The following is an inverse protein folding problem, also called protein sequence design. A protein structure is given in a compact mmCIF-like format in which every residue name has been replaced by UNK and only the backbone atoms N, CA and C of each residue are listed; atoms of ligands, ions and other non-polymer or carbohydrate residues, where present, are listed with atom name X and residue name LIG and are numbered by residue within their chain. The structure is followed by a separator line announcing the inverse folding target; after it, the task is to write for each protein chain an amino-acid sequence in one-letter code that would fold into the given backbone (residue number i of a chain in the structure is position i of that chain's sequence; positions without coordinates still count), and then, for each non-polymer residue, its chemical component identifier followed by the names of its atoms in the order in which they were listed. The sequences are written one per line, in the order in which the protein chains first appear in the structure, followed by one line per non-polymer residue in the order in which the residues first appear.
data_IF_788945029157
#
_entry.id   IF_788945029157
#
_cell.length_a   1.000
_cell.length_b   1.000
_cell.length_c   1.000
_cell.angle_alpha   90.00
_cell.angle_beta   90.00
_cell.angle_gamma   90.00
#
_symmetry.space_group_name_H-M   'P 1'
#
loop_
_entity.id
_entity.type
_entity.pdbx_description
1 polymer ?
#
# COMPACT_ATOMS: atom_id res chain seq x y z
N UNK A 1 3.58 15.28 -0.10
CA UNK A 1 3.38 14.38 1.16
C UNK A 1 2.05 14.73 1.86
N UNK A 2 1.57 15.91 2.71
CA UNK A 2 0.26 16.03 3.10
C UNK A 2 -0.98 15.91 1.88
N UNK A 3 -1.33 16.59 0.66
CA UNK A 3 -2.28 16.19 -0.29
C UNK A 3 -2.53 14.29 -0.12
N UNK A 4 -1.19 13.75 -0.47
CA UNK A 4 -1.05 12.01 -1.24
C UNK A 4 -1.70 11.26 0.28
N UNK A 5 -1.14 11.78 1.55
CA UNK A 5 -1.47 11.32 2.78
C UNK A 5 -3.03 11.48 3.05
N UNK A 6 -3.63 12.50 3.12
CA UNK A 6 -4.90 12.71 3.38
C UNK A 6 -6.17 12.39 2.22
N UNK A 7 -4.87 11.82 0.94
CA UNK A 7 -6.32 10.83 0.09
C UNK A 7 -5.66 9.23 0.26
N UNK A 8 -5.01 9.07 0.97
CA UNK A 8 -4.74 7.98 1.13
C UNK A 8 -5.25 7.03 2.21
N UNK A 9 -5.16 7.97 3.53
CA UNK A 9 -6.07 7.57 4.92
C UNK A 9 -7.61 7.30 3.77
N UNK A 10 -8.22 7.92 3.37
CA UNK A 10 -9.61 8.25 2.89
C UNK A 10 -10.10 6.71 2.44
N UNK A 11 -9.47 6.95 0.93
CA UNK A 11 -9.37 5.86 -0.11
C UNK A 11 -8.25 4.96 -0.55
N UNK A 12 -7.30 4.93 0.29
CA UNK A 12 -6.32 4.12 0.28
C UNK A 12 -5.75 4.54 -1.45
N UNK A 13 -5.45 5.76 -1.97
CA UNK A 13 -4.84 5.69 -3.23
C UNK A 13 -3.84 6.90 -3.05
N UNK A 14 -3.19 7.56 -1.96
CA UNK A 14 -1.93 8.22 -1.78
C UNK A 14 -0.59 8.00 -3.01
N UNK A 15 -0.67 6.88 -3.10
CA UNK A 15 0.59 6.20 -4.02
C UNK A 15 0.49 6.94 -5.69
N UNK A 16 -1.09 7.02 -5.95
CA UNK A 16 -1.41 7.73 -7.53
C UNK A 16 -0.92 8.96 -7.23
N UNK A 17 -0.70 9.57 -6.38
CA UNK A 17 -0.16 11.20 -6.73
C UNK A 17 1.49 11.23 -6.65
N UNK A 18 2.16 10.49 -5.48
CA UNK A 18 3.18 10.74 -4.85
C UNK A 18 4.19 10.12 -6.05
N UNK A 19 4.05 9.19 -6.37
CA UNK A 19 4.77 8.15 -7.03
C UNK A 19 4.81 8.43 -8.50
N UNK A 20 3.88 9.31 -9.13
CA UNK A 20 3.96 9.91 -10.39
C UNK A 20 4.81 11.09 -10.34
N UNK A 21 4.72 12.01 -9.55
CA UNK A 21 5.21 12.97 -9.07
C UNK A 21 6.99 12.91 -8.96
N UNK A 22 7.19 12.10 -8.09
CA UNK A 22 8.94 11.73 -8.33
C UNK A 22 9.55 11.24 -9.56
N UNK A 23 8.43 10.47 -10.16
CA UNK A 23 8.99 10.25 -11.83
C UNK A 23 8.77 11.57 -12.58
N UNK A 24 7.99 12.62 -12.25
CA UNK A 24 7.84 13.23 -13.07
C UNK A 24 9.07 14.14 -12.96
N UNK A 25 9.66 14.32 -11.74
CA UNK A 25 11.51 15.04 -11.50
C UNK A 25 12.33 14.33 -12.11
N UNK A 26 11.82 13.44 -12.93
CA UNK A 26 12.99 12.67 -13.69
C UNK A 26 14.07 11.72 -12.96
N UNK A 27 13.53 11.19 -11.27
CA UNK A 27 13.64 10.20 -11.06
C UNK A 27 13.95 8.63 -11.65
N UNK A 28 14.98 7.88 -11.74
CA UNK A 28 15.02 6.82 -11.90
C UNK A 28 13.89 5.58 -11.30
N UNK A 29 13.03 4.57 -11.73
CA UNK A 29 12.04 3.77 -10.94
C UNK A 29 12.12 3.25 -9.95
N UNK A 30 13.24 2.90 -9.94
CA UNK A 30 13.87 2.11 -7.91
C UNK A 30 14.06 3.52 -6.98
N UNK A 31 14.93 4.32 -7.44
CA UNK A 31 14.70 5.49 -6.34
C UNK A 31 13.28 5.98 -5.75
N UNK A 32 12.35 6.55 -7.33
CA UNK A 32 11.32 6.76 -7.10
C UNK A 32 9.98 6.17 -6.09
N UNK A 33 10.37 4.74 -6.50
CA UNK A 33 9.51 3.99 -5.51
C UNK A 33 10.19 3.86 -4.39
N UNK A 34 11.01 3.28 -3.76
CA UNK A 34 11.64 3.16 -2.72
C UNK A 34 11.77 4.95 -1.66
N UNK A 35 12.34 6.38 -2.50
CA UNK A 35 11.90 7.21 -1.58
C UNK A 35 10.45 7.32 -1.29
N UNK A 36 9.35 6.88 -2.67
CA UNK A 36 8.20 6.76 -1.86
C UNK A 36 7.43 5.93 -0.75
N UNK A 37 8.24 4.93 -0.72
CA UNK A 37 7.98 4.22 0.01
C UNK A 37 8.71 4.43 1.89
N UNK A 38 9.52 5.30 1.55
CA UNK A 38 9.34 5.73 3.18
C UNK A 38 8.99 6.40 3.45
N UNK A 39 8.31 7.38 2.53
CA UNK A 39 6.91 8.45 3.30
C UNK A 39 5.99 7.95 3.03
N UNK A 40 5.83 6.75 2.61
CA UNK A 40 4.22 6.17 2.58
C UNK A 40 4.27 5.47 3.79
N UNK A 41 5.12 4.74 4.15
CA UNK A 41 5.42 3.68 5.63
C UNK A 41 5.34 4.84 6.75
N UNK A 42 5.42 6.17 6.65
CA UNK A 42 5.04 6.75 7.63
C UNK A 42 4.04 7.01 8.41
N UNK A 43 3.45 7.42 6.91
CA UNK A 43 1.73 7.64 6.78
C UNK A 43 1.12 6.42 7.39
N UNK A 44 0.99 5.31 7.08
CA UNK A 44 0.65 4.24 7.37
C UNK A 44 1.04 4.18 8.90
N UNK A 45 2.10 4.49 9.54
CA UNK A 45 2.27 3.92 10.59
C UNK A 45 1.52 4.84 11.41
N UNK A 46 1.57 6.14 11.38
CA UNK A 46 0.17 7.42 11.93
C UNK A 46 -1.26 6.67 12.01
N UNK A 47 -1.30 6.31 10.55
CA UNK A 47 -2.97 5.73 10.04
C UNK A 47 -3.11 4.47 11.00
N UNK A 48 -2.58 3.44 10.98
CA UNK A 48 -2.41 1.71 11.62
C UNK A 48 -2.36 2.15 13.34
N UNK A 49 -2.01 3.23 13.75
CA UNK A 49 -1.98 3.96 15.39
C UNK A 49 -3.26 4.45 15.74
N UNK A 50 -3.91 5.19 14.56
CA UNK A 50 -5.60 5.55 15.09
C UNK A 50 -6.39 4.23 14.80
N UNK A 51 -5.93 4.00 13.85
CA UNK A 51 -7.40 2.40 14.09
C UNK A 51 -7.26 1.54 14.92
N UNK A 52 -5.69 1.16 15.24
CA UNK A 52 -5.78 0.35 16.99
C UNK A 52 -5.98 0.64 17.67
N UNK A 53 -5.88 2.18 18.25
CA UNK A 53 -6.66 3.05 19.11
C UNK A 53 -8.00 2.94 19.31
N UNK A 54 -8.83 2.89 17.92
CA UNK A 54 -9.81 2.85 17.98
C UNK A 54 -10.39 1.60 18.03
N UNK A 55 -9.63 0.24 18.36
CA UNK A 55 -10.12 -1.38 18.14
C UNK A 55 -10.70 -1.67 16.57
N UNK A 56 -10.61 -1.00 15.31
CA UNK A 56 -10.99 -1.16 14.21
C UNK A 56 -10.35 -1.65 13.59
N UNK A 57 -8.68 -2.94 14.04
CA UNK A 57 -8.07 -3.66 13.73
C UNK A 57 -8.11 -5.36 13.66
N UNK A 58 -8.67 -6.43 13.15
CA UNK A 58 -9.19 -7.37 13.33
C UNK A 58 -7.56 -8.52 13.78
N UNK A 59 -7.51 -9.24 14.90
CA UNK A 59 -6.58 -9.85 14.55
C UNK A 59 -6.01 -10.76 13.41
N UNK A 60 -7.08 -11.22 12.70
CA UNK A 60 -6.56 -11.76 11.23
C UNK A 60 -5.37 -10.90 10.11
N UNK A 61 -6.07 -9.37 10.07
CA UNK A 61 -5.12 -9.14 9.93
C UNK A 61 -3.28 -8.72 10.37
N UNK A 62 -3.38 -8.49 11.55
CA UNK A 62 -2.01 -8.39 12.11
C UNK A 62 -1.56 -9.81 12.17
N UNK A 63 -2.01 -11.04 12.09
CA UNK A 63 -1.30 -12.23 12.19
C UNK A 63 -0.62 -12.57 10.57
N UNK A 64 -1.47 -12.03 9.57
CA UNK A 64 -0.48 -12.12 8.25
C UNK A 64 0.27 -10.55 7.42
N UNK A 65 0.22 -10.38 8.58
CA UNK A 65 1.36 -8.93 8.26
C UNK A 65 2.50 -9.34 7.75
N UNK A 66 3.25 -10.30 8.53
CA UNK A 66 4.56 -11.15 8.10
C UNK A 66 4.24 -11.19 6.15
N UNK A 67 3.12 -12.07 5.85
CA UNK A 67 3.17 -12.46 4.80
C UNK A 67 3.13 -11.56 3.68
N UNK A 68 2.32 -10.37 4.31
CA UNK A 68 2.26 -8.82 3.31
C UNK A 68 3.47 -8.43 3.23
N UNK A 69 4.55 -8.17 4.53
CA UNK A 69 6.11 -7.49 4.68
C UNK A 69 6.51 -8.69 3.34
N UNK A 70 6.84 -9.80 3.35
CA UNK A 70 7.49 -10.88 2.14
C UNK A 70 7.14 -10.73 1.33
N UNK A 71 5.98 -10.79 0.66
CA UNK A 71 5.84 -11.05 -0.33
C UNK A 71 5.72 -9.14 -1.06
N UNK A 72 5.95 -8.05 -0.38
CA UNK A 72 6.38 -6.64 -0.86
C UNK A 72 7.94 -6.65 -0.71
N UNK A 73 8.43 -7.90 0.32
CA UNK A 73 10.27 -7.55 0.11
C UNK A 73 10.50 -8.36 -1.38
N UNK A 74 9.68 -9.27 -1.79
CA UNK A 74 9.79 -9.95 -3.18
C UNK A 74 9.67 -9.23 -4.43
N UNK A 75 8.16 -8.77 -4.88
CA UNK A 75 8.27 -7.67 -5.24
C UNK A 75 8.83 -6.97 -5.56
N UNK A 76 9.72 -6.00 -4.40
CA UNK A 76 10.77 -4.91 -4.30
C UNK A 76 12.08 -4.84 -5.15
N UNK A 77 12.39 -6.43 -4.49
CA UNK A 77 13.59 -7.08 -5.44
C UNK A 77 13.47 -7.19 -6.79
N UNK A 78 11.92 -7.64 -7.34
CA UNK A 78 11.88 -8.09 -8.70
C UNK A 78 11.75 -6.80 -9.67
N UNK A 79 12.16 -5.65 -8.85
CA UNK A 79 12.12 -4.82 -9.90
C UNK A 79 13.35 -4.50 -9.88
N UNK A 80 14.59 -4.84 -9.50
CA UNK A 80 15.77 -4.62 -10.04
C UNK A 80 16.28 -5.89 -10.73
N UNK A 81 15.57 -6.89 -11.14
CA UNK A 81 15.57 -7.78 -12.02
C UNK A 81 15.36 -6.96 -13.59
N UNK A 82 14.54 -6.43 -13.72
CA UNK A 82 13.76 -5.42 -14.98
C UNK A 82 14.99 -4.68 -15.29
N UNK A 83 15.07 -4.80 -16.97
CA UNK A 83 15.66 -3.47 -17.41
C UNK A 83 14.78 -2.29 -17.12
N UNK A 84 15.61 -0.82 -16.93
CA UNK A 84 14.53 0.29 -16.67
C UNK A 84 13.45 0.68 -17.56
N UNK A 85 13.45 0.38 -18.90
CA UNK A 85 12.56 0.70 -19.57
C UNK A 85 11.76 0.13 -19.71
N UNK A 86 11.91 -1.09 -19.71
CA UNK A 86 10.40 -1.83 -19.24
C UNK A 86 9.97 -1.86 -17.75
N UNK A 87 10.37 -1.32 -17.06
CA UNK A 87 9.50 -1.10 -15.73
C UNK A 87 9.23 0.63 -16.01
N UNK A 88 9.62 1.47 -16.84
CA UNK A 88 8.54 2.85 -17.36
C UNK A 88 7.21 2.01 -17.75
N UNK A 89 7.73 1.14 -18.73
CA UNK A 89 6.30 1.21 -19.62
C UNK A 89 5.15 0.32 -18.73
N UNK A 90 5.77 -0.58 -17.61
CA UNK A 90 4.80 -1.09 -16.50
C UNK A 90 4.38 0.10 -15.80
N UNK A 91 5.35 0.44 -15.43
CA UNK A 91 4.56 1.49 -14.22
C UNK A 91 3.43 2.59 -15.02
N UNK A 92 3.65 2.72 -16.15
CA UNK A 92 2.93 3.84 -16.84
C UNK A 92 1.24 3.04 -16.94
N UNK A 93 1.35 1.78 -17.61
CA UNK A 93 0.51 0.97 -17.90
C UNK A 93 -0.29 0.43 -16.61
N UNK A 94 0.42 0.54 -15.60
CA UNK A 94 -0.30 0.03 -14.35
C UNK A 94 -0.61 1.35 -13.56
N UNK A 95 -0.13 2.37 -13.80
CA UNK A 95 -1.11 4.03 -13.15
C UNK A 95 -2.15 4.13 -13.75
N UNK A 96 -2.16 4.41 -14.75
CA UNK A 96 -3.76 4.29 -16.04
C UNK A 96 -4.43 3.30 -15.69
N UNK A 97 -4.08 1.83 -15.69
CA UNK A 97 -4.76 1.14 -15.12
C UNK A 97 -5.57 1.09 -13.77
N UNK A 98 -5.04 1.40 -13.04
CA UNK A 98 -5.35 1.52 -11.49
C UNK A 98 -6.19 3.19 -11.55
N UNK A 99 -5.54 4.20 -12.33
CA UNK A 99 -6.46 5.65 -11.87
C UNK A 99 -8.22 5.20 -13.03
N UNK A 100 -7.94 4.57 -13.53
CA UNK A 100 -9.23 3.96 -14.58
C UNK A 100 -9.89 3.18 -13.59
N UNK A 101 -9.42 2.50 -13.11
CA UNK A 101 -10.42 1.26 -11.89
C UNK A 101 -10.83 2.29 -10.52
N UNK A 102 -9.55 2.69 -10.65
CA UNK A 102 -10.61 3.53 -9.06
C UNK A 102 -11.83 5.01 -9.45
N UNK A 103 -11.52 5.47 -10.87
CA UNK A 103 -12.70 6.02 -11.12
C UNK A 103 -14.11 5.54 -11.36
N UNK A 104 -14.07 4.76 -12.00
CA UNK A 104 -15.03 3.67 -12.40
C UNK A 104 -15.52 3.14 -11.00
N UNK A 105 -15.17 2.81 -9.85
CA UNK A 105 -15.51 2.84 -8.36
C UNK A 105 -15.58 3.28 -7.60
N UNK A 106 -17.02 3.90 -7.30
CA UNK A 106 -17.46 4.73 -6.40
C UNK A 106 -18.21 4.16 -5.61
N UNK A 107 -18.79 3.06 -5.71
CA UNK A 107 -19.63 2.40 -4.74
C UNK A 107 -19.05 1.71 -4.04
N UNK A 108 -18.81 2.10 -2.84
CA UNK A 108 -18.38 1.30 -1.34
C UNK A 108 -19.21 1.03 -0.59
N UNK A 109 -20.10 0.09 -0.87
CA UNK A 109 -21.19 -0.16 -0.12
C UNK A 109 -21.58 -0.52 0.66
N UNK A 110 -22.04 -0.28 1.58
CA UNK A 110 -22.25 -0.91 2.93
C UNK A 110 -22.73 -2.20 2.96
N UNK A 111 -21.81 -2.90 3.81
CA UNK A 111 -21.71 -4.32 3.86
C UNK A 111 -21.95 -4.62 4.94
N UNK A 112 -23.26 -5.56 5.02
CA UNK A 112 -23.46 -6.08 6.66
C UNK A 112 -22.02 -6.58 7.39
N UNK A 113 -21.66 -5.91 8.51
CA UNK A 113 -20.40 -6.99 9.16
C UNK A 113 -20.78 -8.08 9.56
N UNK A 114 -19.91 -8.65 8.97
CA UNK A 114 -19.49 -10.21 9.85
C UNK A 114 -19.21 -10.25 11.06
N UNK A 115 -19.67 -10.69 11.85
CA UNK A 115 -18.83 -11.00 13.20
C UNK A 115 -17.83 -11.91 13.57
N UNK A 116 -17.33 -13.11 12.64
CA UNK A 116 -16.08 -14.17 12.80
C UNK A 116 -16.16 -14.19 11.38
N UNK A 117 -14.64 -14.06 10.88
CA UNK A 117 -14.23 -14.64 9.89
C UNK A 117 -13.66 -16.33 10.31
N UNK A 118 -14.42 -16.95 8.93
CA UNK A 118 -14.10 -18.71 8.86
C UNK A 118 -13.11 -18.93 8.22
N UNK A 119 -12.09 -20.17 8.06
CA UNK A 119 -10.96 -21.05 7.79
C UNK A 119 -11.05 -20.16 6.49
N UNK A 120 -12.13 -19.93 5.74
CA UNK A 120 -12.61 -19.62 4.02
C UNK A 120 -11.38 -18.08 4.04
N UNK A 121 -11.80 -17.39 4.71
CA UNK A 121 -11.99 -15.99 4.93
C UNK A 121 -10.23 -15.87 5.30
N UNK A 122 -9.51 -16.71 6.34
CA UNK A 122 -8.33 -16.83 6.64
C UNK A 122 -7.48 -17.03 5.30
N UNK A 123 -7.78 -17.84 4.49
CA UNK A 123 -6.84 -18.46 3.37
C UNK A 123 -7.30 -17.05 2.71
N UNK A 124 -8.52 -16.82 2.36
CA UNK A 124 -8.21 -15.73 1.70
C UNK A 124 -7.58 -14.53 1.76
N UNK A 125 -7.36 -14.09 3.07
CA UNK A 125 -6.25 -12.96 3.71
C UNK A 125 -5.00 -13.31 3.61
N UNK A 126 -5.03 -14.83 3.11
CA UNK A 126 -3.30 -15.26 3.57
C UNK A 126 -2.58 -14.93 2.09
N UNK A 127 -3.44 -15.08 1.24
CA UNK A 127 -3.46 -14.82 -0.65
C UNK A 127 -3.81 -13.55 -0.83
N UNK A 128 -4.65 -12.91 -0.38
CA UNK A 128 -4.94 -11.14 -0.42
C UNK A 128 -3.23 -10.56 0.42
N UNK A 129 -2.69 -11.13 1.15
CA UNK A 129 -1.67 -10.42 1.93
C UNK A 129 -0.22 -10.41 1.52
N UNK A 130 -0.12 -12.11 0.77
CA UNK A 130 0.80 -12.35 -0.23
C UNK A 130 1.18 -11.61 -1.67
N UNK A 131 -0.60 -11.89 -2.01
CA UNK A 131 -0.35 -11.06 -3.50
C UNK A 131 -0.55 -9.93 -4.04
N UNK A 132 -1.09 -9.01 -2.70
CA UNK A 132 -1.24 -7.67 -2.70
C UNK A 132 0.11 -6.91 -2.05
N UNK A 133 0.51 -7.78 -1.56
CA UNK A 133 2.22 -7.36 -0.37
C UNK A 133 3.18 -7.32 -1.26
N UNK A 134 3.23 -7.91 -2.53
CA UNK A 134 4.10 -8.42 -3.74
C UNK A 134 3.45 -7.41 -4.75
N UNK A 135 2.44 -6.76 -5.00
CA UNK A 135 1.73 -5.63 -5.93
C UNK A 135 2.43 -4.58 -5.23
N UNK A 136 2.44 -4.16 -3.88
CA UNK A 136 2.70 -3.17 -3.58
C UNK A 136 4.10 -2.80 -3.24
N UNK A 137 5.23 -3.98 -3.37
CA UNK A 137 6.48 -3.68 -3.46
C UNK A 137 7.16 -3.53 -4.90
N UNK A 138 6.63 -4.31 -5.64
CA UNK A 138 6.69 -4.16 -6.53
C UNK A 138 6.52 -2.71 -7.48
N UNK A 139 4.91 -2.29 -7.29
CA UNK A 139 4.58 -0.98 -8.09
C UNK A 139 4.24 -0.14 -6.73
N UNK A 140 2.84 -0.32 -6.20
CA UNK A 140 2.58 -0.26 -5.24
C UNK A 140 1.03 1.01 -5.00
N UNK A 141 0.96 1.79 -5.87
CA UNK A 141 -0.40 2.62 -5.94
C UNK A 141 -1.56 1.85 -6.03
N UNK A 142 -2.32 2.22 -5.19
CA UNK A 142 -3.38 1.36 -5.01
C UNK A 142 -3.78 0.42 -4.06
N UNK A 143 -2.49 -0.35 -3.83
CA UNK A 143 -2.69 -1.36 -2.59
C UNK A 143 -3.30 -1.34 -1.91
N UNK A 144 -4.18 0.26 -1.01
CA UNK A 144 -4.70 0.35 -0.15
C UNK A 144 -6.00 0.24 -0.50
N UNK A 145 -6.42 0.68 -1.73
CA UNK A 145 -7.69 0.76 -2.21
C UNK A 145 -8.11 -1.03 -2.45
N UNK A 146 -7.26 -1.96 -2.54
CA UNK A 146 -7.43 -2.80 -3.10
C UNK A 146 -7.94 -3.91 -2.21
N UNK A 147 -6.45 -3.95 -0.86
CA UNK A 147 -6.76 -4.32 0.15
C UNK A 147 -8.53 -3.78 1.02
N UNK A 148 -8.32 -2.93 0.86
CA UNK A 148 -10.21 -2.26 2.05
C UNK A 148 -11.25 -3.22 0.68
N UNK A 149 -11.13 -3.12 -0.54
CA UNK A 149 -12.07 -3.87 -1.40
C UNK A 149 -12.04 -5.62 -0.74
N UNK A 150 -11.21 -6.14 -0.94
CA UNK A 150 -10.62 -7.49 -0.11
C UNK A 150 -11.08 -7.82 1.42
N UNK A 151 -10.96 -6.79 2.11
CA UNK A 151 -12.01 -6.82 3.49
C UNK A 151 -13.29 -6.65 3.26
N UNK A 152 -13.41 -5.98 2.57
CA UNK A 152 -14.87 -5.79 2.62
C UNK A 152 -15.80 -6.70 1.82
N UNK A 153 -15.12 -7.60 0.94
CA UNK A 153 -15.47 -8.55 -0.34
C UNK A 153 -15.86 -10.03 0.88
N UNK A 154 -14.80 -9.99 2.01
CA UNK A 154 -15.13 -10.73 2.73
C UNK A 154 -16.02 -10.49 4.29
N UNK A 155 -16.82 -9.09 4.27
CA UNK A 155 -17.66 -9.03 4.98
C UNK A 155 -17.54 -7.81 6.21
N UNK A 156 -16.05 -6.79 6.01
CA UNK A 156 -15.87 -6.21 7.35
C UNK A 156 -16.25 -4.86 6.88
N UNK A 157 -17.08 -4.23 7.74
CA UNK A 157 -17.48 -3.07 8.03
C UNK A 157 -16.65 -2.41 7.03
N UNK A 158 -16.58 -0.89 6.31
CA UNK A 158 -16.05 0.33 5.38
C UNK A 158 -14.46 0.69 6.42
N UNK A 159 -15.11 0.65 7.82
CA UNK A 159 -14.02 1.04 8.79
C UNK A 159 -13.00 0.22 8.77
N UNK A 160 -13.67 -1.09 9.90
CA UNK A 160 -12.47 -2.34 10.08
C UNK A 160 -11.93 -2.80 8.81
N UNK A 161 -12.73 -2.92 7.31
CA UNK A 161 -11.87 -2.96 6.24
C UNK A 161 -10.38 -1.75 6.35
N UNK A 162 -10.64 -1.16 6.11
CA UNK A 162 -9.69 0.07 6.26
C UNK A 162 -8.67 -0.09 7.20
N UNK A 163 -8.95 -0.28 8.64
CA UNK A 163 -8.36 -0.72 9.61
C UNK A 163 -6.98 -1.84 9.55
N UNK A 164 -7.40 -2.94 8.95
CA UNK A 164 -7.10 -4.07 8.63
C UNK A 164 -6.18 -3.68 7.51
N UNK A 165 -6.59 -3.02 5.84
CA UNK A 165 -6.14 -2.84 5.15
C UNK A 165 -4.43 -2.02 5.52
N UNK A 166 -4.63 -1.02 6.23
CA UNK A 166 -3.99 -0.37 6.52
C UNK A 166 -2.95 -1.13 7.51
N UNK A 167 -3.47 -2.26 8.03
CA UNK A 167 -2.03 -2.96 8.78
C UNK A 167 -1.21 -3.44 7.73
N UNK A 168 -2.34 -4.30 6.92
CA UNK A 168 -1.78 -4.98 6.09
C UNK A 168 -0.46 -4.56 4.43
N UNK A 169 -1.06 -3.15 4.46
CA UNK A 169 0.03 -2.00 4.00
C UNK A 169 0.90 -1.56 4.44
N UNK A 170 0.91 -1.20 5.55
CA UNK A 170 1.86 -1.06 7.03
C UNK A 170 3.51 -1.98 6.22
N UNK A 171 3.00 -2.79 6.63
CA UNK A 171 3.61 -4.30 6.83
C UNK A 171 4.57 -4.38 5.58
N UNK A 172 3.50 -4.15 4.33
CA UNK A 172 4.18 -4.20 3.04
C UNK A 172 5.08 -3.18 2.69
N UNK A 173 4.79 -2.17 3.31
CA UNK A 173 5.59 -0.57 3.07
C UNK A 173 6.76 -0.87 3.44
N UNK A 174 7.17 -1.34 4.92
CA UNK A 174 8.13 -1.95 5.61
C UNK A 174 9.03 -2.87 4.40
N UNK A 175 8.61 -3.56 4.24
CA UNK A 175 9.13 -4.74 3.30
C UNK A 175 9.34 -4.05 1.85
N UNK A 176 8.90 -3.65 1.25
CA UNK A 176 9.61 -2.94 0.67
C UNK A 176 10.59 -1.63 0.73
N UNK A 177 10.46 -0.81 1.46
CA UNK A 177 11.31 -0.13 1.86
C UNK A 177 12.84 -0.69 2.38
N UNK A 178 12.70 -2.10 2.91
CA UNK A 178 14.02 -2.58 3.57
C UNK A 178 14.64 -3.20 2.43
N UNK A 179 14.13 -3.39 1.21
CA UNK A 179 14.76 -4.05 0.23
C UNK A 179 15.18 -2.71 -0.85
N UNK A 180 14.23 -1.48 -0.87
CA UNK A 180 14.96 -0.74 -1.59
C UNK A 180 16.16 0.10 -0.96
N UNK A 181 15.95 -0.22 0.49
CA UNK A 181 17.10 0.63 1.58
C UNK A 181 18.38 -0.13 1.25
N UNK A 182 18.70 -1.72 1.24
CA UNK A 182 19.35 -2.73 0.94
C UNK A 182 20.23 -1.80 -0.37
N UNK A 183 19.33 -1.67 -1.12
CA UNK A 183 19.96 -1.79 -2.98
C UNK A 183 20.47 -0.52 -2.93
N UNK A 184 20.57 0.72 -2.46
CA UNK A 184 20.61 2.19 -2.14
C UNK A 184 19.74 2.96 -2.99
N UNK A 185 18.61 2.54 -3.24
CA UNK A 185 17.05 2.98 -4.30
C UNK A 185 16.34 4.17 -3.10
N UNK A 186 17.24 4.74 -1.82
CA UNK A 186 16.17 5.35 -1.24
C UNK A 186 17.27 6.82 -1.17
N UNK A 187 16.20 7.88 -1.40
CA UNK A 187 16.80 9.65 -1.46
C UNK A 187 16.46 9.87 -0.24
N UNK A 188 17.19 9.64 0.97
CA UNK A 188 16.37 9.65 2.34
C UNK A 188 16.12 11.41 2.53
N UNK A 189 16.64 12.39 2.07
CA UNK A 189 16.51 13.82 1.91
C UNK A 189 15.19 14.12 1.57
N UNK A 190 14.69 13.47 0.58
CA UNK A 190 13.18 13.76 -0.07
C UNK A 190 12.36 12.89 0.50
N UNK A 191 12.20 11.84 0.93
CA UNK A 191 11.78 10.49 1.71
C UNK A 191 11.42 11.22 2.89
N UNK A 192 12.38 11.30 3.49
CA UNK A 192 11.80 12.44 4.98
C UNK A 192 10.98 13.72 5.22
N UNK A 193 11.55 14.76 4.14
CA UNK A 193 10.47 15.85 4.37
C UNK A 193 9.00 15.38 3.18
N UNK A 194 9.01 14.56 2.64
CA UNK A 194 7.88 13.67 2.18
C UNK A 194 7.10 12.65 3.67
N UNK A 195 7.96 12.52 4.33
CA UNK A 195 7.50 11.96 5.44
C UNK A 195 6.80 12.76 6.52
N UNK A 196 7.59 13.76 6.68
CA UNK A 196 6.78 14.73 7.53
C UNK A 196 5.79 15.19 6.97
N UNK A 197 5.04 15.81 5.66
CA UNK A 197 4.04 15.67 5.36
C UNK A 197 3.16 14.62 5.17
N UNK A 198 3.28 13.75 5.23
CA UNK A 198 2.77 12.51 5.71
C UNK A 198 1.75 12.44 6.72
N UNK A 199 2.81 12.87 7.77
CA UNK A 199 2.51 12.74 9.47
C UNK A 199 0.85 13.58 9.22
N UNK A 200 0.73 14.69 8.70
CA UNK A 200 0.16 15.74 9.19
C UNK A 200 -1.36 16.00 8.24
N UNK A 201 -1.30 14.54 7.31
CA UNK A 201 -2.36 14.47 6.29
C UNK A 201 -2.92 12.97 6.54
#
# INVERSE_FOLDING_TARGET
GFVACFIDSTVGGGGLISAPALLALGMPVPLALGTNKLSASTGAFTSILSFWRAGKINKIALYFMPLSFIGSAVGAYVVYLLPEELMKNIIVVMLVAVAVYTYFRKDWGDVASKEELGTKEYIAVAIMALGLGFYDGFFGPGTGSFLIFGFLFLGCDFVTAAGNAKALNFASGIGALMSFALSGSVVWSYGVIMAIGMIFG
#
